data_IF_048196422797
#
_entry.id   IF_048196422797
#
_cell.length_a   1.000
_cell.length_b   1.000
_cell.length_c   1.000
_cell.angle_alpha   90.00
_cell.angle_beta   90.00
_cell.angle_gamma   90.00
#
_symmetry.space_group_name_H-M   'P 1'
#
loop_
_entity.id
_entity.type
_entity.pdbx_description
1 polymer ?
#
# COMPACT_ATOMS: atom_id res chain seq x y z
N UNK A 1 14.32 -19.41 -8.52
CA UNK A 1 13.33 -20.76 -9.22
C UNK A 1 12.17 -20.60 -9.25
N UNK A 2 11.10 -20.02 -9.99
CA UNK A 2 9.42 -19.44 -10.11
C UNK A 2 8.95 -19.10 -11.67
N UNK A 3 8.85 -19.20 -12.55
CA UNK A 3 8.29 -19.47 -13.74
C UNK A 3 8.51 -18.54 -14.51
N UNK A 4 9.68 -18.85 -15.51
CA UNK A 4 9.88 -17.99 -16.29
C UNK A 4 9.68 -19.00 -17.86
N UNK A 5 8.50 -19.73 -18.15
CA UNK A 5 8.07 -20.00 -19.33
C UNK A 5 7.35 -18.89 -19.47
N UNK A 6 7.94 -18.70 -21.23
CA UNK A 6 7.57 -17.64 -22.32
C UNK A 6 5.70 -17.99 -21.88
N UNK A 7 5.00 -17.52 -21.49
CA UNK A 7 3.73 -17.13 -21.67
C UNK A 7 3.57 -17.22 -23.18
N UNK A 8 2.31 -17.46 -23.51
CA UNK A 8 2.28 -17.54 -25.28
C UNK A 8 1.86 -16.51 -25.15
N UNK A 9 2.18 -15.28 -26.55
CA UNK A 9 2.12 -13.69 -26.33
C UNK A 9 0.42 -13.85 -26.13
N UNK A 10 -0.44 -14.83 -26.91
CA UNK A 10 -1.68 -14.57 -26.97
C UNK A 10 -2.50 -14.63 -25.46
N UNK A 11 -2.01 -15.20 -24.75
CA UNK A 11 -2.40 -15.63 -22.73
C UNK A 11 -2.21 -14.20 -22.59
N UNK A 12 -1.09 -13.54 -22.60
CA UNK A 12 -0.59 -12.21 -22.17
C UNK A 12 -1.71 -11.02 -22.66
N UNK A 13 -2.06 -10.97 -23.67
CA UNK A 13 -2.79 -10.47 -24.45
C UNK A 13 -4.42 -10.87 -23.45
N UNK A 14 -4.64 -11.86 -23.31
CA UNK A 14 -5.98 -12.34 -22.77
C UNK A 14 -5.96 -11.73 -21.32
N UNK A 15 -4.38 -12.26 -20.89
CA UNK A 15 -4.79 -11.93 -19.20
C UNK A 15 -4.95 -10.16 -19.20
N UNK A 16 -4.28 -9.30 -19.58
CA UNK A 16 -4.44 -7.56 -19.73
C UNK A 16 -5.98 -7.48 -19.89
N UNK A 17 -6.68 -8.18 -20.72
CA UNK A 17 -7.93 -7.75 -21.32
C UNK A 17 -8.65 -8.52 -19.84
N UNK A 18 -8.95 -9.53 -19.21
CA UNK A 18 -9.18 -10.39 -18.32
C UNK A 18 -9.27 -9.13 -17.64
N UNK A 19 -7.92 -8.51 -16.68
CA UNK A 19 -7.68 -8.07 -15.85
C UNK A 19 -8.45 -6.38 -15.94
N UNK A 20 -8.21 -6.23 -17.09
CA UNK A 20 -8.98 -4.55 -17.40
C UNK A 20 -10.33 -4.75 -16.93
N UNK A 21 -10.90 -5.87 -17.62
CA UNK A 21 -12.32 -6.18 -17.61
C UNK A 21 -12.79 -5.99 -16.02
N UNK A 22 -12.15 -6.91 -15.16
CA UNK A 22 -12.14 -7.08 -13.94
C UNK A 22 -11.77 -5.69 -13.40
N UNK A 23 -10.56 -5.03 -13.35
CA UNK A 23 -10.38 -3.37 -12.73
C UNK A 23 -11.46 -3.08 -13.26
N UNK A 24 -11.74 -2.63 -14.34
CA UNK A 24 -13.06 -1.71 -14.50
C UNK A 24 -14.10 -2.22 -13.83
N UNK A 25 -14.35 -3.19 -13.90
CA UNK A 25 -15.67 -3.65 -12.99
C UNK A 25 -15.43 -3.39 -11.68
N UNK A 26 -14.84 -3.53 -11.23
CA UNK A 26 -14.58 -3.24 -9.30
C UNK A 26 -14.87 -2.03 -9.10
N UNK A 27 -14.17 -0.53 -10.10
CA UNK A 27 -14.07 0.14 -10.34
C UNK A 27 -15.59 0.68 -10.28
N UNK A 28 -16.18 0.23 -11.78
CA UNK A 28 -17.47 0.81 -12.09
C UNK A 28 -18.49 0.33 -11.15
N UNK A 29 -18.73 -0.91 -10.41
CA UNK A 29 -19.67 -1.42 -10.07
C UNK A 29 -20.38 -0.68 -8.79
N UNK A 30 -20.15 0.01 -7.87
CA UNK A 30 -20.23 1.36 -6.85
C UNK A 30 -20.95 2.39 -7.21
N UNK A 31 -20.55 2.62 -8.65
CA UNK A 31 -21.12 3.82 -9.54
C UNK A 31 -22.36 3.61 -10.51
N UNK A 32 -22.38 2.10 -10.55
CA UNK A 32 -23.23 1.55 -11.66
C UNK A 32 -24.78 1.37 -10.60
N UNK A 33 -25.98 1.68 -11.60
CA UNK A 33 -26.76 1.83 -10.32
C UNK A 33 -28.17 0.55 -10.68
N UNK A 34 -27.25 -0.70 -10.70
CA UNK A 34 -27.09 -2.06 -10.38
C UNK A 34 -27.16 -2.17 -9.13
N UNK A 35 -26.17 -1.43 -8.39
CA UNK A 35 -26.20 -1.74 -7.04
C UNK A 35 -27.75 -1.11 -5.99
N UNK A 36 -27.86 -2.33 -5.33
CA UNK A 36 -29.09 -2.20 -4.44
C UNK A 36 -28.91 -0.78 -3.77
N UNK A 37 -29.73 0.42 -3.67
CA UNK A 37 -29.70 1.83 -3.13
C UNK A 37 -29.00 1.74 -1.19
N UNK A 38 -28.92 0.40 -0.73
CA UNK A 38 -28.74 -0.04 0.39
C UNK A 38 -27.47 -1.24 0.37
N UNK A 39 -25.94 -0.64 0.12
CA UNK A 39 -25.01 -1.72 0.86
C UNK A 39 -25.48 -2.30 2.23
N UNK A 40 -25.47 -3.22 2.77
CA UNK A 40 -25.31 -3.25 4.35
C UNK A 40 -24.33 -2.66 5.03
N UNK A 41 -24.90 -1.60 5.91
CA UNK A 41 -23.74 -0.57 6.49
C UNK A 41 -22.85 -1.86 7.12
N UNK A 42 -22.81 -2.89 7.22
CA UNK A 42 -21.71 -3.76 7.92
C UNK A 42 -21.07 -4.39 6.47
N UNK A 43 -20.78 -4.10 5.51
CA UNK A 43 -20.34 -4.45 3.81
C UNK A 43 -19.12 -3.11 3.92
N UNK A 44 -20.24 -1.95 3.44
CA UNK A 44 -19.57 -0.69 3.63
C UNK A 44 -18.85 0.00 4.60
N UNK A 45 -18.62 -0.44 6.06
CA UNK A 45 -17.99 -0.32 6.92
C UNK A 45 -16.16 -1.07 6.51
N UNK A 46 -16.81 -2.41 6.20
CA UNK A 46 -16.09 -3.16 6.09
C UNK A 46 -14.43 -3.08 5.12
N UNK A 47 -15.46 -2.45 3.85
CA UNK A 47 -14.64 -1.61 2.84
C UNK A 47 -14.08 -0.59 2.88
N UNK A 48 -14.51 0.17 4.27
CA UNK A 48 -13.71 1.61 4.61
C UNK A 48 -12.38 1.09 5.26
N UNK A 49 -12.59 -0.20 5.70
CA UNK A 49 -11.33 -0.52 6.24
C UNK A 49 -9.91 -1.35 5.65
N UNK A 50 -10.49 -1.55 4.07
CA UNK A 50 -9.58 -2.16 3.50
C UNK A 50 -8.41 -1.20 3.03
N UNK A 51 -8.55 -0.04 2.95
CA UNK A 51 -7.10 0.48 2.59
C UNK A 51 -6.39 0.58 3.64
N UNK A 52 -6.61 0.90 5.03
CA UNK A 52 -6.06 1.08 6.26
C UNK A 52 -5.22 -0.29 6.50
N UNK A 53 -6.37 -1.36 6.27
CA UNK A 53 -5.71 -3.12 6.52
C UNK A 53 -4.76 -3.73 5.72
N UNK A 54 -4.66 -2.69 4.61
CA UNK A 54 -3.80 -3.25 2.98
C UNK A 54 -2.38 -2.36 3.57
N UNK A 55 -2.39 -0.98 3.82
CA UNK A 55 -1.48 0.09 3.84
C UNK A 55 -0.85 -0.50 4.97
N UNK A 56 -1.00 -0.80 6.18
CA UNK A 56 -0.86 -1.09 7.55
C UNK A 56 0.82 -2.02 7.65
N UNK A 57 0.46 -3.59 7.09
CA UNK A 57 1.10 -4.60 6.64
C UNK A 57 2.33 -4.08 5.67
N UNK A 58 1.98 -3.30 4.65
CA UNK A 58 2.66 -2.86 3.34
C UNK A 58 4.48 -1.39 4.29
N UNK A 59 3.22 -1.24 5.08
CA UNK A 59 4.56 0.18 5.98
C UNK A 59 5.07 -0.77 6.52
N UNK A 60 4.62 -1.68 7.60
CA UNK A 60 5.40 -2.19 8.67
C UNK A 60 6.31 -3.29 7.86
N UNK A 61 6.13 -4.04 7.08
CA UNK A 61 7.10 -4.85 6.34
C UNK A 61 7.92 -4.23 5.17
N UNK A 62 7.83 -2.86 5.02
CA UNK A 62 8.88 -1.91 4.22
C UNK A 62 9.93 -1.70 5.48
N UNK A 63 9.88 -1.41 6.81
CA UNK A 63 10.43 -1.04 7.79
C UNK A 63 11.16 -1.89 8.46
N UNK A 64 10.69 -2.51 8.76
CA UNK A 64 10.81 -4.46 9.28
C UNK A 64 11.78 -4.99 8.62
N UNK A 65 11.26 -5.83 7.19
CA UNK A 65 12.39 -6.64 6.69
C UNK A 65 12.55 -5.88 5.07
N UNK A 66 13.65 -4.58 5.21
CA UNK A 66 13.69 -3.86 3.72
C UNK A 66 14.23 -4.96 2.57
N UNK A 67 14.77 -5.78 2.97
CA UNK A 67 15.73 -6.97 2.55
C UNK A 67 15.16 -8.15 2.64
N UNK A 68 13.97 -8.79 3.10
CA UNK A 68 14.01 -9.86 3.83
C UNK A 68 14.28 -10.62 4.99
N UNK A 69 15.48 -10.20 5.56
CA UNK A 69 15.56 -10.41 6.62
C UNK A 69 15.45 -9.47 7.84
N UNK A 70 14.83 -10.15 9.09
CA UNK A 70 14.67 -9.67 10.37
C UNK A 70 15.82 -8.75 11.01
N UNK A 71 15.80 -7.38 10.10
CA UNK A 71 17.70 -6.60 10.28
C UNK A 71 17.04 -5.51 11.97
N UNK A 72 16.82 -5.98 12.79
CA UNK A 72 16.71 -5.01 14.02
C UNK A 72 18.01 -4.02 14.68
N UNK A 73 19.29 -4.38 14.63
CA UNK A 73 20.48 -3.84 14.46
C UNK A 73 20.86 -3.51 12.91
N UNK A 74 21.15 -2.09 13.29
CA UNK A 74 21.29 -1.06 12.74
C UNK A 74 20.72 -0.87 11.42
N UNK A 75 19.19 -1.49 11.54
CA UNK A 75 18.37 -0.52 10.78
C UNK A 75 17.97 0.30 10.46
N UNK A 76 18.30 1.76 10.26
CA UNK A 76 17.83 3.15 10.51
C UNK A 76 16.86 3.65 9.99
N UNK A 77 16.02 2.58 9.38
CA UNK A 77 14.25 2.46 8.40
C UNK A 77 13.81 2.93 9.77
N UNK A 78 13.81 2.49 10.94
CA UNK A 78 13.11 1.83 11.87
C UNK A 78 12.80 3.27 13.08
N UNK A 79 14.11 3.93 13.26
CA UNK A 79 14.22 5.13 14.05
C UNK A 79 13.66 6.36 13.15
N UNK A 80 13.48 6.39 11.72
CA UNK A 80 13.01 7.28 11.31
C UNK A 80 11.42 7.31 11.13
N UNK A 81 10.82 5.86 10.74
CA UNK A 81 10.05 5.58 11.00
C UNK A 81 9.19 5.92 12.38
N UNK A 82 9.45 5.81 13.33
CA UNK A 82 8.76 6.20 14.75
C UNK A 82 8.92 7.47 14.74
N UNK A 83 9.66 8.44 14.23
CA UNK A 83 9.89 9.95 14.15
C UNK A 83 8.58 10.48 13.51
N UNK A 84 8.68 9.66 12.10
CA UNK A 84 7.72 9.82 11.28
C UNK A 84 5.96 9.75 11.74
N UNK A 85 5.76 8.59 12.43
CA UNK A 85 4.73 8.03 13.48
C UNK A 85 4.33 9.33 14.40
N UNK A 86 4.91 10.12 15.18
CA UNK A 86 5.62 10.93 16.06
C UNK A 86 4.88 12.02 15.75
N UNK A 87 5.18 12.39 14.47
CA UNK A 87 4.78 13.42 13.60
C UNK A 87 3.60 13.62 13.08
N UNK A 88 3.33 12.49 13.10
CA UNK A 88 2.17 12.51 12.02
C UNK A 88 0.69 12.33 13.11
N UNK A 89 1.08 12.15 14.38
CA UNK A 89 0.07 12.31 15.95
C UNK A 89 -0.08 13.80 15.70
N UNK A 90 1.25 14.19 16.09
CA UNK A 90 1.28 16.00 16.41
C UNK A 90 0.31 16.88 15.11
N UNK A 91 1.06 16.53 14.00
CA UNK A 91 0.76 17.65 13.28
C UNK A 91 -0.57 17.60 12.36
N UNK A 92 -1.81 16.31 12.44
CA UNK A 92 -2.92 16.24 12.01
C UNK A 92 -3.23 16.73 9.97
N UNK A 93 -1.49 16.38 9.79
CA UNK A 93 -1.69 17.10 8.33
C UNK A 93 -0.56 16.26 7.60
N UNK A 94 -1.57 15.44 6.33
CA UNK A 94 -0.67 14.53 5.56
C UNK A 94 0.51 15.41 4.86
N UNK A 95 0.59 16.60 4.71
CA UNK A 95 1.83 17.17 3.83
C UNK A 95 3.08 17.15 4.86
N UNK A 96 2.68 17.80 5.78
CA UNK A 96 4.05 17.69 7.02
C UNK A 96 4.49 16.29 6.86
N UNK A 97 3.70 15.41 7.61
CA UNK A 97 3.85 14.00 7.50
C UNK A 97 5.08 13.26 6.48
N UNK A 98 4.24 13.08 5.41
CA UNK A 98 5.05 13.21 4.15
C UNK A 98 6.53 13.87 4.07
N UNK A 99 6.57 15.23 4.25
CA UNK A 99 7.97 15.70 4.31
C UNK A 99 8.35 15.99 5.35
N UNK A 100 7.97 15.56 5.99
CA UNK A 100 8.99 14.71 7.73
C UNK A 100 9.49 13.68 7.76
N UNK A 101 8.84 12.74 7.26
CA UNK A 101 9.19 11.00 6.79
C UNK A 101 10.64 11.06 6.13
N UNK A 102 10.01 11.76 4.55
CA UNK A 102 10.79 11.73 3.48
C UNK A 102 12.14 12.84 3.67
N UNK A 103 12.02 14.15 4.75
CA UNK A 103 13.49 14.73 4.54
C UNK A 103 14.27 13.82 5.62
N UNK A 104 12.99 13.31 6.95
CA UNK A 104 13.69 12.57 8.04
C UNK A 104 15.05 11.44 7.47
N UNK A 105 14.27 10.13 6.39
CA UNK A 105 15.03 9.21 5.49
C UNK A 105 15.86 9.97 4.72
N UNK A 106 16.18 10.90 3.84
CA UNK A 106 16.93 11.26 3.44
C UNK A 106 18.22 12.08 3.90
N UNK A 107 17.99 12.65 5.17
CA UNK A 107 19.18 12.76 6.20
C UNK A 107 19.71 12.43 6.35
N UNK A 108 18.83 11.05 7.29
CA UNK A 108 19.12 9.74 7.56
C UNK A 108 20.31 8.86 7.12
N UNK A 109 20.15 9.14 5.14
CA UNK A 109 20.83 8.49 4.15
C UNK A 109 21.48 8.96 3.69
N UNK A 110 21.84 10.38 4.07
CA UNK A 110 23.03 11.11 3.53
C UNK A 110 24.32 11.23 4.57
N UNK A 111 23.73 10.88 5.90
CA UNK A 111 24.59 11.36 6.98
C UNK A 111 25.38 9.35 7.16
N UNK A 112 24.93 8.59 6.29
CA UNK A 112 25.68 7.33 6.27
C UNK A 112 25.65 6.86 5.33
#
# INVERSE_FOLDING_TARGET
>A
MIVSEPLSDMLIWCAIIICGIITFLTRFLPLSRFMPKQIPQSVEKALGYVPAAVLTPIIITAILLPDGEFSLDGNMRLPAAIIAVVIAMLSGSIMLTLLSGLGLLWLLSYLF
#
